data_IF_708368186075
#
_entry.id   IF_708368186075
#
_cell.length_a   1.000
_cell.length_b   1.000
_cell.length_c   1.000
_cell.angle_alpha   90.00
_cell.angle_beta   90.00
_cell.angle_gamma   90.00
#
_symmetry.space_group_name_H-M   'P 1'
#
loop_
_entity.id
_entity.type
_entity.pdbx_description
1 polymer ?
#
# COMPACT_ATOMS: atom_id res chain seq x y z
N UNK A 1 0.43 5.83 11.39
CA UNK A 1 0.09 7.05 10.34
C UNK A 1 0.64 6.35 9.06
N UNK A 2 0.34 6.03 7.88
CA UNK A 2 0.87 5.66 7.00
C UNK A 2 1.71 7.05 6.51
N UNK A 3 3.18 7.22 5.59
CA UNK A 3 3.32 8.06 5.00
C UNK A 3 3.03 8.50 3.50
N UNK A 4 3.10 9.19 3.05
CA UNK A 4 2.94 9.64 1.69
C UNK A 4 3.53 8.69 0.91
N UNK A 5 4.76 8.85 1.03
CA UNK A 5 5.42 8.14 0.26
C UNK A 5 5.17 6.39 0.03
N UNK A 6 4.85 6.11 1.41
CA UNK A 6 3.86 4.25 0.93
C UNK A 6 2.74 4.58 0.42
N UNK A 7 2.31 5.84 0.46
CA UNK A 7 1.22 5.78 -0.24
C UNK A 7 1.39 5.97 -1.85
N UNK A 8 2.42 6.55 -2.12
CA UNK A 8 3.21 7.27 -3.82
C UNK A 8 3.46 5.25 -4.32
N UNK A 9 3.84 4.75 -3.39
CA UNK A 9 4.17 3.27 -3.85
C UNK A 9 3.21 2.36 -4.28
N UNK A 10 2.13 2.48 -3.57
CA UNK A 10 0.96 1.75 -4.08
C UNK A 10 0.49 1.86 -5.19
N UNK A 11 0.40 3.48 -5.13
CA UNK A 11 -0.40 4.17 -6.49
C UNK A 11 0.57 3.85 -7.67
N UNK A 12 1.76 3.89 -7.76
CA UNK A 12 2.42 4.24 -8.84
C UNK A 12 2.65 2.21 -9.44
N UNK A 13 2.17 1.25 -7.89
CA UNK A 13 2.48 0.00 -8.93
C UNK A 13 1.33 -0.34 -9.10
N UNK A 14 0.04 0.00 -8.76
CA UNK A 14 -0.97 0.11 -9.14
C UNK A 14 -1.01 0.29 -10.58
N UNK A 15 -0.87 1.60 -10.99
CA UNK A 15 -0.95 2.25 -12.10
C UNK A 15 0.13 1.56 -13.19
N UNK A 16 1.27 0.92 -13.00
CA UNK A 16 2.59 0.53 -13.74
C UNK A 16 1.42 -1.30 -14.14
N UNK A 17 0.28 -1.67 -13.01
CA UNK A 17 -0.19 -2.86 -13.31
C UNK A 17 -1.52 -2.49 -14.24
N UNK A 18 -1.81 -1.88 -14.30
CA UNK A 18 -3.06 -0.99 -15.39
C UNK A 18 -4.35 -0.88 -14.39
N UNK A 19 -4.33 -1.12 -12.99
CA UNK A 19 -5.15 -1.61 -12.77
C UNK A 19 -6.08 -0.12 -12.12
N UNK A 20 -7.45 -0.03 -11.97
CA UNK A 20 -8.03 1.42 -11.24
C UNK A 20 -8.10 0.92 -9.60
N UNK A 21 -8.86 1.76 -9.24
CA UNK A 21 -8.62 1.62 -7.48
C UNK A 21 -9.71 0.85 -7.40
N UNK A 22 -11.07 0.82 -8.41
CA UNK A 22 -12.10 -0.17 -8.25
C UNK A 22 -11.54 -1.51 -8.22
N UNK A 23 -10.33 -1.76 -9.31
CA UNK A 23 -10.12 -3.43 -9.03
C UNK A 23 -9.18 -3.53 -8.09
N UNK A 24 -8.70 -3.15 -7.80
CA UNK A 24 -7.77 -3.14 -6.22
C UNK A 24 -8.99 -3.08 -5.20
N UNK A 25 -10.01 -2.62 -4.80
CA UNK A 25 -11.15 -2.85 -4.14
C UNK A 25 -11.67 -4.49 -4.13
N UNK A 26 -11.62 -4.87 -5.41
CA UNK A 26 -12.53 -6.18 -5.98
C UNK A 26 -11.66 -6.91 -5.30
N UNK A 27 -10.23 -7.11 -5.86
CA UNK A 27 -9.30 -7.98 -5.47
C UNK A 27 -8.68 -8.54 -4.59
N UNK A 28 -8.65 -7.02 -3.70
CA UNK A 28 -8.00 -7.13 -2.27
C UNK A 28 -8.86 -7.38 -0.86
N UNK A 29 -10.26 -6.93 -1.51
CA UNK A 29 -11.61 -6.65 -0.47
C UNK A 29 -11.30 -5.95 0.73
N UNK A 30 -10.55 -4.84 0.04
CA UNK A 30 -10.31 -3.62 0.96
C UNK A 30 -11.14 -1.99 0.75
N UNK A 31 -12.43 -1.70 0.99
CA UNK A 31 -13.20 -0.86 0.38
C UNK A 31 -12.29 0.54 0.10
N UNK A 32 -13.10 1.23 -1.30
CA UNK A 32 -12.68 1.99 -1.86
C UNK A 32 -11.95 3.17 -1.22
N UNK A 33 -12.33 3.30 -0.15
CA UNK A 33 -12.18 4.77 0.86
C UNK A 33 -10.86 4.44 1.54
N UNK A 34 -10.95 3.39 1.84
CA UNK A 34 -9.28 3.00 2.48
C UNK A 34 -8.55 2.82 1.73
N UNK A 35 -8.66 2.26 0.62
CA UNK A 35 -8.08 2.52 -0.74
C UNK A 35 -7.59 3.76 -1.20
N UNK A 36 -8.05 4.65 -1.44
CA UNK A 36 -7.81 6.10 -1.61
C UNK A 36 -7.07 6.56 -0.41
N UNK A 37 -7.39 6.47 0.98
CA UNK A 37 -6.95 6.95 1.89
C UNK A 37 -5.52 6.78 2.28
N UNK A 38 -4.88 5.46 1.78
CA UNK A 38 -3.84 4.56 2.10
C UNK A 38 -3.27 5.53 0.78
N UNK A 39 -3.12 5.66 -0.67
CA UNK A 39 -3.03 6.39 -1.52
C UNK A 39 -2.37 7.53 -1.44
N UNK A 40 -3.00 8.23 -0.45
CA UNK A 40 -3.36 9.91 -0.48
C UNK A 40 -2.29 9.89 0.87
N UNK A 41 -1.44 9.00 1.60
CA UNK A 41 -0.77 8.58 3.11
C UNK A 41 -1.53 9.34 4.22
N UNK A 42 -3.11 9.52 3.69
CA UNK A 42 -4.11 9.70 5.13
C UNK A 42 -4.73 8.30 5.76
N UNK A 43 -4.62 8.65 7.09
CA UNK A 43 -5.66 7.66 7.41
C UNK A 43 -4.48 6.74 8.33
N UNK A 44 -4.77 5.63 8.83
CA UNK A 44 -4.43 4.93 10.05
C UNK A 44 -4.53 3.61 9.63
N UNK A 45 -4.53 3.18 7.85
CA UNK A 45 -4.65 1.49 7.96
C UNK A 45 -3.51 0.27 8.88
N UNK A 46 -4.35 -0.77 9.24
CA UNK A 46 -3.52 -2.16 9.94
C UNK A 46 -2.73 -2.28 8.90
N UNK A 47 -1.90 -3.07 9.64
CA UNK A 47 -0.70 -3.61 8.38
C UNK A 47 -1.65 -4.61 7.44
N UNK A 48 -2.00 -5.43 8.43
CA UNK A 48 -3.01 -6.36 7.43
C UNK A 48 -3.68 -5.71 6.57
N UNK A 49 -4.67 -4.35 6.90
CA UNK A 49 -5.00 -4.06 5.46
C UNK A 49 -4.16 -3.65 4.00
N UNK A 50 -2.52 -3.33 4.84
CA UNK A 50 -1.52 -2.84 3.66
C UNK A 50 -1.41 -4.14 3.11
N UNK A 51 -1.06 -5.19 3.23
CA UNK A 51 -0.62 -6.56 3.56
C UNK A 51 -1.55 -7.31 2.02
N UNK A 52 -3.36 -7.05 2.61
CA UNK A 52 -4.08 -7.24 1.38
C UNK A 52 -3.66 -6.34 0.33
N UNK A 53 -3.73 -4.93 0.49
CA UNK A 53 -3.91 -4.08 -0.93
C UNK A 53 -2.33 -4.45 -1.61
N UNK A 54 -1.34 -4.65 -0.80
CA UNK A 54 0.02 -4.85 -1.61
C UNK A 54 0.47 -6.35 -1.99
N UNK A 55 -0.22 -7.63 -1.49
CA UNK A 55 -0.54 -8.83 -1.98
C UNK A 55 -0.97 -9.01 -3.47
N UNK A 56 -2.43 -8.24 -3.78
CA UNK A 56 -2.93 -8.35 -5.09
C UNK A 56 -2.00 -7.79 -6.08
N UNK A 57 -1.07 -6.48 -5.59
CA UNK A 57 -0.15 -5.80 -6.52
C UNK A 57 1.11 -6.54 -6.70
N UNK A 58 1.14 -7.84 -5.84
CA UNK A 58 2.52 -8.25 -5.93
C UNK A 58 3.93 -7.98 -4.95
N UNK A 59 3.25 -7.40 -3.81
CA UNK A 59 4.03 -6.73 -3.46
C UNK A 59 4.18 -7.21 -1.68
N UNK A 60 4.95 -7.08 -1.25
CA UNK A 60 4.62 -7.29 0.47
C UNK A 60 5.17 -6.00 1.01
N UNK A 61 4.29 -6.17 2.81
CA UNK A 61 4.78 -5.25 3.53
C UNK A 61 5.97 -5.91 4.60
N UNK A 62 6.98 -5.41 4.59
CA UNK A 62 8.21 -5.99 5.65
C UNK A 62 8.44 -4.57 6.46
N UNK A 63 9.38 -5.66 7.69
CA UNK A 63 10.29 -4.15 8.65
C UNK A 63 11.69 -5.14 8.44
N UNK A 64 12.33 -4.19 8.36
CA UNK A 64 13.77 -4.12 8.79
C UNK A 64 14.24 -3.14 9.56
N UNK A 65 15.68 -4.07 10.23
CA UNK A 65 16.36 -3.13 11.34
C UNK A 65 17.00 -2.04 10.41
N UNK A 66 17.39 -1.18 10.75
CA UNK A 66 17.70 0.17 9.94
C UNK A 66 19.01 0.33 10.19
N UNK A 67 19.60 -0.23 8.70
CA UNK A 67 21.43 -0.13 8.98
C UNK A 67 21.96 1.04 9.95
N UNK A 68 23.06 0.79 10.77
CA UNK A 68 23.61 1.29 11.40
C UNK A 68 24.72 2.47 10.88
N UNK A 69 24.88 2.20 9.79
CA UNK A 69 26.32 2.45 9.46
C UNK A 69 27.35 1.63 9.38
N UNK A 70 28.58 2.02 9.62
CA UNK A 70 29.41 1.59 9.70
C UNK A 70 29.43 0.39 9.61
N UNK A 71 28.80 0.69 9.73
CA UNK A 71 28.36 -0.87 9.79
C UNK A 71 28.65 -1.17 9.26
#
# INVERSE_FOLDING_TARGET
MISQEIGEIFKKRRRFLGLRQEDVEELSGVNMKTIQQVELGRGNPSIVTLEKIASILGMEVTVQVKDQGNG
#
